data_IF_136843097957
#
_entry.id   IF_136843097957
#
_cell.length_a   1.000
_cell.length_b   1.000
_cell.length_c   1.000
_cell.angle_alpha   90.00
_cell.angle_beta   90.00
_cell.angle_gamma   90.00
#
_symmetry.space_group_name_H-M   'P 1'
#
loop_
_entity.id
_entity.type
_entity.pdbx_description
1 polymer ?
#
# COMPACT_ATOMS: atom_id res chain seq x y z
N UNK A 1 -9.32 18.67 -1.09
CA UNK A 1 -9.06 16.82 -1.69
C UNK A 1 -7.96 16.40 -0.88
N UNK A 2 -8.02 14.69 -0.43
CA UNK A 2 -6.49 14.35 0.40
C UNK A 2 -6.25 13.71 -0.29
N UNK A 3 -4.71 13.64 -0.60
CA UNK A 3 -4.08 12.30 -1.26
C UNK A 3 -3.27 11.50 0.03
N UNK A 4 -3.33 10.35 -0.05
CA UNK A 4 -2.86 9.39 0.46
C UNK A 4 -1.10 8.86 -0.13
N UNK A 5 -0.30 8.56 0.09
CA UNK A 5 0.63 8.07 -0.28
C UNK A 5 1.40 7.27 0.19
N UNK A 6 1.72 5.76 0.06
CA UNK A 6 2.62 4.85 0.98
C UNK A 6 4.08 5.03 -0.22
N UNK A 7 5.08 5.18 0.50
CA UNK A 7 6.18 4.96 -0.47
C UNK A 7 7.27 3.45 0.29
N UNK A 8 7.03 2.60 -0.75
CA UNK A 8 7.76 1.34 -0.63
C UNK A 8 8.47 0.48 -2.30
N UNK A 9 8.97 -0.96 -1.78
CA UNK A 9 10.08 -1.18 -2.93
C UNK A 9 9.23 -2.28 -3.66
N UNK A 10 8.52 -2.09 -4.68
CA UNK A 10 7.99 -3.41 -5.59
C UNK A 10 8.34 -4.69 -5.33
N UNK A 11 7.75 -5.87 -5.18
CA UNK A 11 8.22 -7.17 -5.45
C UNK A 11 8.12 -8.25 -4.42
N UNK A 12 7.77 -9.16 -4.33
CA UNK A 12 7.32 -10.05 -2.93
C UNK A 12 8.48 -10.11 -2.51
N UNK A 13 9.99 -9.76 -2.83
CA UNK A 13 11.34 -10.32 -2.11
C UNK A 13 11.74 -8.56 -1.07
N UNK A 14 10.61 -7.69 -1.43
CA UNK A 14 10.52 -7.05 -0.32
C UNK A 14 9.18 -6.79 0.93
N UNK A 15 8.29 -7.60 0.78
CA UNK A 15 7.38 -7.91 1.76
C UNK A 15 8.29 -7.97 2.94
N UNK A 16 6.85 -7.05 4.00
CA UNK A 16 7.41 -6.98 5.20
C UNK A 16 9.15 -6.15 6.18
N UNK A 17 9.67 -5.26 4.54
CA UNK A 17 10.84 -4.51 5.26
C UNK A 17 10.14 -3.52 5.44
N UNK A 18 11.15 -3.07 6.58
CA UNK A 18 10.35 -1.28 6.80
C UNK A 18 10.41 -0.52 6.14
N UNK A 19 11.11 -1.14 4.62
CA UNK A 19 10.82 0.05 3.94
C UNK A 19 9.64 0.19 3.58
N UNK A 20 9.01 -0.69 3.64
CA UNK A 20 7.35 -1.23 2.67
C UNK A 20 6.17 -0.61 3.64
N UNK A 21 6.79 0.02 4.80
CA UNK A 21 5.62 0.45 5.91
C UNK A 21 4.64 1.22 5.30
N UNK A 22 4.93 1.99 4.13
CA UNK A 22 4.43 3.46 3.57
C UNK A 22 2.51 2.05 3.06
N UNK A 23 3.25 1.18 2.06
CA UNK A 23 2.24 0.29 1.49
C UNK A 23 1.64 -0.69 2.76
N UNK A 24 2.23 -0.61 3.79
CA UNK A 24 1.45 -2.04 4.82
C UNK A 24 0.56 -1.11 5.51
N UNK A 25 0.43 0.32 5.52
CA UNK A 25 -0.30 1.39 6.53
C UNK A 25 -1.41 1.56 5.22
N UNK A 26 -0.84 1.61 4.02
CA UNK A 26 -2.21 1.83 3.15
C UNK A 26 -2.98 0.54 2.64
N UNK A 27 -2.69 -0.85 2.90
CA UNK A 27 -3.40 -1.51 3.13
C UNK A 27 -4.34 -2.15 3.93
N UNK A 28 -3.64 -1.58 5.13
CA UNK A 28 -4.08 -2.05 6.46
C UNK A 28 -5.09 -1.01 6.52
N UNK A 29 -5.33 0.35 6.04
CA UNK A 29 -6.18 1.94 5.74
C UNK A 29 -7.50 1.15 4.92
N UNK A 30 -6.88 0.34 3.67
CA UNK A 30 -8.17 0.12 2.66
C UNK A 30 -9.01 -1.21 3.07
N UNK A 31 -8.41 -1.70 3.70
CA UNK A 31 -9.24 -3.33 4.63
C UNK A 31 -10.23 -2.23 5.39
N UNK A 32 -9.46 -1.43 6.43
CA UNK A 32 -10.55 -1.11 7.60
C UNK A 32 -11.80 -0.03 6.79
N UNK A 33 -11.75 0.55 5.48
CA UNK A 33 -12.39 1.05 5.76
C UNK A 33 -13.22 0.91 4.11
N UNK A 34 -13.02 -0.37 3.46
CA UNK A 34 -13.87 -1.08 2.60
C UNK A 34 -13.57 -0.45 0.93
N UNK A 35 -12.31 -0.11 1.15
CA UNK A 35 -12.21 0.59 -0.40
C UNK A 35 -11.86 -0.45 -1.49
N UNK A 36 -11.98 0.26 -2.74
CA UNK A 36 -11.89 -0.50 -4.49
C UNK A 36 -10.42 -1.77 -3.87
N UNK A 37 -10.71 -2.28 -4.47
CA UNK A 37 -9.20 -3.03 -5.19
C UNK A 37 -8.13 -2.11 -5.62
N UNK A 38 -6.81 -2.17 -5.15
CA UNK A 38 -5.94 -1.64 -6.29
C UNK A 38 -6.06 -1.82 -7.67
N UNK A 39 -6.21 -0.90 -8.33
CA UNK A 39 -5.90 -1.12 -9.96
C UNK A 39 -4.33 -0.80 -10.06
N UNK A 40 -3.66 -1.95 -10.60
CA UNK A 40 -2.40 -2.46 -11.54
C UNK A 40 -2.74 -1.61 -12.54
N UNK A 41 -1.21 -0.72 -12.82
CA UNK A 41 -0.62 -0.39 -14.24
C UNK A 41 0.14 -1.32 -14.33
N UNK A 42 -0.37 -1.29 -16.10
CA UNK A 42 0.20 -2.57 -17.04
C UNK A 42 1.63 -1.96 -17.06
#
# INVERSE_FOLDING_TARGET
>A
MRLWVGLGNPGTKYAGNRHNIGFMALDRIAADHGFAPWRRAH
#
